data_IF_488724411665
#
_entry.id   IF_488724411665
#
_cell.length_a   1.000
_cell.length_b   1.000
_cell.length_c   1.000
_cell.angle_alpha   90.00
_cell.angle_beta   90.00
_cell.angle_gamma   90.00
#
_symmetry.space_group_name_H-M   'P 1'
#
loop_
_entity.id
_entity.type
_entity.pdbx_description
1 polymer ?
#
# COMPACT_ATOMS: atom_id res chain seq x y z
N UNK A 1 10.54 25.94 2.85
CA UNK A 1 10.10 26.24 1.54
C UNK A 1 8.31 25.45 1.59
N UNK A 2 7.64 26.59 1.01
CA UNK A 2 6.73 26.26 0.60
C UNK A 2 5.97 25.58 -0.66
N UNK A 3 5.49 24.47 -0.66
CA UNK A 3 5.62 23.71 -1.79
C UNK A 3 4.26 24.82 -2.55
N UNK A 4 4.42 25.26 -3.63
CA UNK A 4 3.15 25.81 -4.34
C UNK A 4 2.66 24.57 -5.30
N UNK A 5 1.13 24.26 -4.51
CA UNK A 5 0.87 23.09 -5.04
C UNK A 5 -0.30 23.53 -5.91
N UNK A 6 0.39 22.83 -7.34
CA UNK A 6 -0.33 22.86 -8.38
C UNK A 6 -1.66 22.19 -8.62
N UNK A 7 -2.45 22.41 -8.84
CA UNK A 7 -3.81 21.64 -9.10
C UNK A 7 -3.64 20.15 -10.00
N UNK A 8 -2.64 19.94 -10.68
CA UNK A 8 -1.82 18.91 -11.17
C UNK A 8 -1.23 17.71 -10.05
N UNK A 9 -1.39 18.24 -8.94
CA UNK A 9 -1.14 17.59 -7.47
C UNK A 9 -2.63 17.09 -7.13
N UNK A 10 -3.64 17.24 -7.71
CA UNK A 10 -4.31 16.49 -6.78
C UNK A 10 -5.32 15.58 -7.61
N UNK A 11 -5.69 14.58 -6.86
CA UNK A 11 -6.81 13.56 -7.24
C UNK A 11 -8.16 13.80 -6.43
N UNK A 12 -8.76 13.45 -7.56
CA UNK A 12 -10.42 13.40 -7.03
C UNK A 12 -10.89 12.24 -6.90
N UNK A 13 -10.73 10.94 -7.70
CA UNK A 13 -10.85 9.96 -7.88
C UNK A 13 -10.82 8.84 -6.38
N UNK A 14 -11.67 8.58 -6.20
CA UNK A 14 -11.86 7.23 -5.07
C UNK A 14 -11.85 6.01 -5.16
N UNK A 15 -11.70 5.32 -6.35
CA UNK A 15 -11.21 4.13 -6.36
C UNK A 15 -10.29 3.82 -8.14
N UNK A 16 -9.61 2.62 -7.93
CA UNK A 16 -9.17 2.42 -9.69
C UNK A 16 -7.98 2.87 -9.72
N UNK A 17 -7.21 3.56 -8.69
CA UNK A 17 -5.72 3.81 -8.85
C UNK A 17 -5.02 3.60 -10.05
N UNK A 18 -3.79 4.18 -10.77
CA UNK A 18 -3.16 3.97 -11.60
C UNK A 18 -1.88 4.39 -11.62
N UNK A 19 -0.56 3.96 -11.83
CA UNK A 19 0.72 4.92 -12.09
C UNK A 19 0.78 6.27 -11.91
N UNK A 20 -0.34 6.74 -13.03
CA UNK A 20 -0.37 7.96 -13.38
C UNK A 20 -1.10 8.87 -11.95
N UNK A 21 -2.17 8.39 -10.87
CA UNK A 21 -1.80 9.06 -9.96
C UNK A 21 -0.76 8.97 -8.74
N UNK A 22 0.34 7.99 -9.23
CA UNK A 22 0.91 8.20 -7.57
C UNK A 22 1.64 9.64 -7.38
N UNK A 23 2.11 9.79 -6.15
CA UNK A 23 2.13 11.30 -5.91
C UNK A 23 1.29 12.53 -6.20
N UNK A 24 -0.28 11.76 -6.49
CA UNK A 24 -1.16 12.72 -6.34
C UNK A 24 -1.74 12.63 -5.06
N UNK A 25 -2.07 13.57 -3.97
CA UNK A 25 -2.92 14.11 -2.95
C UNK A 25 -4.56 13.77 -3.42
N UNK A 26 -5.00 12.96 -2.28
CA UNK A 26 -6.74 13.10 -1.90
C UNK A 26 -7.01 14.31 -0.69
N UNK A 27 -7.45 15.15 -1.32
CA UNK A 27 -7.72 16.35 -0.14
C UNK A 27 -8.63 16.21 1.12
N UNK A 28 -10.09 15.34 0.58
CA UNK A 28 -10.94 14.78 1.74
C UNK A 28 -11.22 12.95 1.34
N UNK A 29 -11.17 12.64 1.89
CA UNK A 29 -11.94 11.07 1.41
C UNK A 29 -12.75 10.32 2.79
N UNK A 30 -13.92 10.11 2.30
CA UNK A 30 -14.83 9.79 3.50
C UNK A 30 -14.89 7.89 3.59
N UNK A 31 -15.04 7.25 4.10
CA UNK A 31 -15.07 6.09 4.10
C UNK A 31 -16.08 5.87 5.49
N UNK A 32 -16.36 4.73 5.49
CA UNK A 32 -17.10 3.83 6.91
C UNK A 32 -16.40 4.18 8.17
N UNK A 33 -15.03 3.96 7.88
CA UNK A 33 -14.40 3.67 8.96
C UNK A 33 -14.22 5.05 9.71
N UNK A 34 -14.11 6.50 8.42
CA UNK A 34 -13.68 8.03 8.92
C UNK A 34 -12.89 8.76 7.95
N UNK A 35 -13.22 9.78 8.31
CA UNK A 35 -12.62 10.34 7.65
C UNK A 35 -10.74 11.17 7.31
N UNK A 36 -10.44 10.83 5.98
CA UNK A 36 -9.16 11.28 5.82
C UNK A 36 -8.91 12.63 4.88
N UNK A 37 -7.73 13.30 5.45
CA UNK A 37 -7.39 14.60 4.73
C UNK A 37 -5.98 14.53 3.91
N UNK A 38 -5.69 15.00 2.75
CA UNK A 38 -4.16 15.35 2.42
C UNK A 38 -3.75 13.95 2.15
N UNK A 39 -4.64 12.89 1.73
CA UNK A 39 -3.78 11.38 1.74
C UNK A 39 -3.10 11.40 0.58
N UNK A 40 -2.27 11.11 0.24
CA UNK A 40 -0.99 10.66 -0.39
C UNK A 40 -1.05 9.46 -1.08
N UNK A 41 -1.59 9.48 -2.75
CA UNK A 41 -1.55 8.03 -2.95
C UNK A 41 -0.31 7.76 -3.48
N UNK A 42 0.41 6.37 -2.86
CA UNK A 42 1.45 5.52 -3.24
C UNK A 42 1.39 4.64 -3.95
N UNK A 43 2.85 4.27 -4.44
CA UNK A 43 2.75 2.60 -4.53
C UNK A 43 3.50 2.34 -3.99
N UNK A 44 3.43 1.48 -3.65
CA UNK A 44 4.17 0.56 -2.53
C UNK A 44 4.49 -1.41 -3.37
N UNK A 45 5.76 -1.93 -2.65
CA UNK A 45 5.89 -3.36 -3.70
C UNK A 45 6.57 -3.59 -2.11
N UNK A 46 5.65 -5.44 -1.87
CA UNK A 46 6.31 -6.10 -0.87
C UNK A 46 8.03 -6.63 -1.07
N UNK A 47 8.90 -6.46 -0.44
CA UNK A 47 10.03 -6.87 -0.26
C UNK A 47 10.11 -8.14 -0.77
N UNK A 48 9.59 -9.22 -0.74
CA UNK A 48 9.84 -10.59 -0.52
C UNK A 48 9.28 -11.13 -1.61
N UNK A 49 8.46 -10.83 -2.37
CA UNK A 49 7.62 -11.43 -3.51
C UNK A 49 7.58 -10.49 -4.56
N UNK A 50 7.68 -9.10 -4.20
CA UNK A 50 7.19 -8.43 -5.53
C UNK A 50 6.00 -7.72 -5.57
N UNK A 51 5.05 -8.25 -4.91
CA UNK A 51 3.75 -7.88 -5.08
C UNK A 51 3.47 -6.22 -5.26
N UNK A 52 3.54 -5.33 -6.10
CA UNK A 52 2.94 -4.15 -5.71
C UNK A 52 1.01 -3.86 -5.29
N UNK A 53 0.96 -2.49 -4.60
CA UNK A 53 -0.49 -2.28 -4.44
C UNK A 53 -0.51 -0.48 -5.00
N UNK A 54 -1.00 -0.06 -5.79
CA UNK A 54 -1.30 1.34 -6.03
C UNK A 54 -2.46 1.64 -5.15
N UNK A 55 -2.63 2.73 -4.52
CA UNK A 55 -3.64 3.11 -3.58
C UNK A 55 -3.35 4.30 -2.51
N UNK A 56 -4.39 4.71 -1.53
CA UNK A 56 -4.05 5.83 -0.77
C UNK A 56 -2.93 5.18 0.39
N UNK A 57 -2.07 5.51 1.18
CA UNK A 57 -1.28 5.71 1.75
C UNK A 57 -1.45 4.60 3.10
N UNK A 58 -2.75 5.46 3.73
CA UNK A 58 -2.78 4.37 4.46
C UNK A 58 -3.08 2.46 4.18
N UNK A 59 -3.85 2.29 3.28
CA UNK A 59 -4.43 1.30 2.36
C UNK A 59 -2.60 0.46 2.50
N UNK A 60 -2.10 1.13 1.51
CA UNK A 60 -0.42 0.74 0.91
C UNK A 60 0.33 0.18 2.97
N UNK A 61 0.24 0.99 3.60
CA UNK A 61 0.27 0.39 4.59
C UNK A 61 0.25 -0.88 5.11
N UNK A 62 -1.36 -0.85 5.00
CA UNK A 62 -2.26 -2.20 5.60
C UNK A 62 -1.36 -3.19 4.64
N UNK A 63 -1.41 -3.16 3.10
CA UNK A 63 -0.58 -4.17 2.26
C UNK A 63 0.29 -4.51 2.81
N UNK A 64 1.20 -3.73 3.17
CA UNK A 64 3.05 -4.11 3.59
C UNK A 64 3.12 -4.91 4.74
N UNK A 65 2.13 -4.33 5.96
CA UNK A 65 2.01 -4.92 7.28
C UNK A 65 1.23 -6.57 7.13
N UNK A 66 -0.04 -6.56 6.26
CA UNK A 66 -0.64 -7.65 5.95
C UNK A 66 0.28 -9.02 4.81
N UNK A 67 0.90 -8.40 4.20
CA UNK A 67 1.54 -8.92 3.51
C UNK A 67 2.97 -9.82 3.99
N UNK A 68 3.78 -8.93 4.93
CA UNK A 68 4.58 -8.95 5.86
C UNK A 68 3.93 -10.21 6.70
N UNK A 69 3.10 -10.44 7.31
CA UNK A 69 2.58 -11.32 8.21
C UNK A 69 1.77 -12.93 7.51
N UNK A 70 1.47 -12.54 5.85
CA UNK A 70 1.45 -13.56 5.60
C UNK A 70 2.70 -14.45 4.78
N UNK A 71 4.08 -13.32 4.61
CA UNK A 71 5.30 -14.44 4.33
C UNK A 71 5.64 -14.94 5.93
N UNK A 72 6.20 -14.08 7.09
CA UNK A 72 6.12 -14.85 8.50
C UNK A 72 5.70 -16.14 8.35
N UNK A 73 3.78 -16.25 8.51
CA UNK A 73 3.37 -17.58 8.16
C UNK A 73 3.57 -18.68 7.28
N UNK A 74 3.82 -18.29 6.07
CA UNK A 74 4.25 -19.04 4.84
C UNK A 74 5.73 -19.87 5.20
N UNK A 75 6.95 -18.76 5.72
CA UNK A 75 7.93 -19.13 6.19
C UNK A 75 7.98 -20.03 7.35
N UNK A 76 7.16 -19.80 8.37
CA UNK A 76 6.75 -20.67 9.47
C UNK A 76 6.13 -22.66 8.61
N UNK A 77 5.50 -22.58 7.69
CA UNK A 77 5.05 -23.51 7.58
C UNK A 77 6.34 -24.15 6.60
N UNK A 78 7.17 -23.30 6.30
CA UNK A 78 8.33 -24.62 5.24
C UNK A 78 9.29 -24.48 6.50
N UNK A 79 9.57 -23.96 7.46
CA UNK A 79 10.56 -24.60 8.21
C UNK A 79 9.67 -25.46 9.17
N UNK A 80 8.78 -25.59 9.79
CA UNK A 80 8.09 -26.39 10.05
C UNK A 80 7.51 -27.91 9.99
N UNK A 81 7.96 -27.55 8.40
CA UNK A 81 7.78 -28.69 7.68
C UNK A 81 8.40 -30.33 8.40
N UNK A 82 8.53 -31.28 8.59
CA UNK A 82 9.27 -32.09 9.56
C UNK A 82 9.22 -33.74 8.36
N UNK A 83 9.39 -33.14 7.20
CA UNK A 83 9.59 -34.45 6.50
C UNK A 83 10.58 -34.50 5.51
N UNK A 84 11.95 -33.30 6.38
CA UNK A 84 13.02 -34.20 5.93
C UNK A 84 13.94 -33.36 4.66
N UNK A 85 12.92 -32.31 3.84
CA UNK A 85 13.55 -31.80 2.88
C UNK A 85 13.46 -30.11 2.51
N UNK A 86 14.32 -29.80 3.48
CA UNK A 86 14.95 -28.52 3.94
C UNK A 86 16.62 -28.95 4.08
N UNK A 87 17.32 -28.46 2.62
CA UNK A 87 18.96 -28.90 2.44
C UNK A 87 19.52 -29.47 3.64
#
# INVERSE_FOLDING_TARGET
MGQDQTEEDVCEKSQGWTHEDVGKRIPKRETPNGTYFNELIVNVFCQMCGAEFIGPSREAGGFLGGHECLHAWEFSQVMGRNDGLTE
#
